data_IF_256484452632
#
_entry.id   IF_256484452632
#
_cell.length_a   1.000
_cell.length_b   1.000
_cell.length_c   1.000
_cell.angle_alpha   90.00
_cell.angle_beta   90.00
_cell.angle_gamma   90.00
#
_symmetry.space_group_name_H-M   'P 1'
#
loop_
_entity.id
_entity.type
_entity.pdbx_description
1 polymer ?
#
# COMPACT_ATOMS: atom_id res chain seq x y z
N UNK A 1 31.24 -41.93 -26.47
CA UNK A 1 30.35 -43.11 -26.21
C UNK A 1 29.30 -41.96 -25.34
N UNK A 2 28.22 -42.44 -25.32
CA UNK A 2 27.24 -42.14 -24.80
C UNK A 2 26.42 -40.71 -24.72
N UNK A 3 25.99 -40.54 -25.62
CA UNK A 3 24.52 -39.44 -26.16
C UNK A 3 23.43 -39.74 -25.10
N UNK A 4 22.41 -39.16 -24.69
CA UNK A 4 21.23 -39.16 -24.10
C UNK A 4 20.52 -38.02 -24.42
N UNK A 5 19.83 -38.17 -25.68
CA UNK A 5 18.46 -37.10 -25.63
C UNK A 5 17.59 -37.74 -24.86
N UNK A 6 16.72 -37.06 -24.56
CA UNK A 6 14.87 -37.43 -24.48
C UNK A 6 14.15 -35.68 -23.88
N UNK A 7 13.39 -35.50 -23.84
CA UNK A 7 12.33 -35.70 -25.32
C UNK A 7 11.60 -34.48 -25.16
N UNK A 8 11.06 -33.58 -26.20
CA UNK A 8 9.82 -32.89 -26.36
C UNK A 8 8.75 -33.67 -26.23
N UNK A 9 7.63 -33.10 -25.38
CA UNK A 9 6.38 -33.11 -25.80
C UNK A 9 5.28 -32.19 -25.83
N UNK A 10 5.09 -31.78 -27.15
CA UNK A 10 3.76 -31.25 -28.09
C UNK A 10 2.78 -31.76 -28.08
N UNK A 11 1.44 -32.05 -27.48
CA UNK A 11 0.73 -32.14 -27.82
C UNK A 11 -1.24 -31.24 -27.31
N UNK A 12 -2.16 -30.16 -27.79
CA UNK A 12 -2.60 -29.95 -29.17
C UNK A 12 -4.18 -30.01 -28.36
N UNK A 13 -4.43 -28.81 -29.18
CA UNK A 13 -5.62 -28.61 -29.59
C UNK A 13 -7.06 -28.22 -28.86
N UNK A 14 -7.64 -27.45 -29.07
CA UNK A 14 -8.92 -27.04 -28.75
C UNK A 14 -9.83 -25.69 -28.61
N UNK A 15 -10.21 -25.68 -30.16
CA UNK A 15 -11.24 -24.49 -29.84
C UNK A 15 -12.66 -24.45 -29.51
N UNK A 16 -12.99 -23.69 -29.56
CA UNK A 16 -15.19 -23.80 -29.86
C UNK A 16 -15.55 -21.94 -29.14
N UNK A 17 -16.42 -22.35 -30.22
CA UNK A 17 -16.92 -20.26 -30.13
C UNK A 17 -18.35 -21.21 -29.53
N UNK A 18 -19.47 -19.81 -28.99
CA UNK A 18 -20.47 -19.56 -28.97
C UNK A 18 -20.60 -18.49 -27.50
N UNK A 19 -21.03 -17.54 -28.07
CA UNK A 19 -21.88 -17.19 -28.79
C UNK A 19 -23.63 -16.65 -27.67
N UNK A 20 -23.97 -15.23 -28.26
CA UNK A 20 -25.50 -15.26 -27.88
C UNK A 20 -25.59 -13.30 -26.62
N UNK A 21 -25.91 -12.45 -27.46
CA UNK A 21 -26.65 -11.25 -27.04
C UNK A 21 -28.14 -11.80 -26.01
N UNK A 22 -28.17 -10.84 -25.30
CA UNK A 22 -29.80 -10.24 -25.01
C UNK A 22 -29.49 -8.95 -23.96
N UNK A 23 -30.48 -7.74 -24.90
CA UNK A 23 -30.62 -6.88 -24.47
C UNK A 23 -32.07 -7.12 -23.40
N UNK A 24 -32.21 -5.38 -22.24
CA UNK A 24 -33.29 -5.47 -21.87
C UNK A 24 -33.12 -4.50 -20.82
N UNK A 25 -33.66 -3.59 -21.52
CA UNK A 25 -34.53 -2.31 -20.75
C UNK A 25 -35.98 -1.99 -20.15
N UNK A 26 -36.31 -1.57 -18.77
CA UNK A 26 -37.40 -1.46 -18.90
C UNK A 26 -37.90 -0.49 -17.01
N UNK A 27 -37.72 0.66 -17.27
CA UNK A 27 -38.75 1.86 -16.42
C UNK A 27 -39.56 1.59 -15.49
N UNK A 28 -40.32 1.56 -14.49
CA UNK A 28 -41.57 1.03 -14.09
C UNK A 28 -41.55 1.93 -12.80
N UNK A 29 -41.68 3.66 -13.06
CA UNK A 29 -42.26 4.58 -11.84
C UNK A 29 -43.92 3.66 -11.15
N UNK A 30 -44.46 3.90 -10.02
CA UNK A 30 -45.26 3.40 -9.27
C UNK A 30 -46.13 4.08 -8.41
N UNK A 31 -46.55 4.99 -8.19
CA UNK A 31 -46.94 6.08 -7.62
C UNK A 31 -48.63 5.14 -7.15
N UNK A 32 -48.77 4.84 -5.67
CA UNK A 32 -50.11 4.74 -5.43
C UNK A 32 -50.55 4.62 -4.12
N UNK A 33 -50.90 5.56 -3.42
CA UNK A 33 -51.20 5.27 -1.52
C UNK A 33 -52.66 4.72 -1.20
N UNK A 34 -52.59 4.32 0.05
CA UNK A 34 -53.79 4.56 0.79
C UNK A 34 -53.84 4.72 1.73
N UNK A 35 -54.72 5.35 2.84
CA UNK A 35 -54.33 5.89 4.07
C UNK A 35 -54.52 4.03 5.39
N UNK A 36 -53.93 4.22 6.47
CA UNK A 36 -55.02 3.53 7.78
C UNK A 36 -54.44 4.12 8.80
N UNK A 37 -55.47 4.82 9.47
CA UNK A 37 -55.13 5.68 10.49
C UNK A 37 -55.15 4.57 11.56
N UNK A 38 -54.49 4.61 12.88
CA UNK A 38 -54.01 3.72 13.86
C UNK A 38 -52.93 4.21 14.66
N UNK A 39 -53.43 5.07 15.83
CA UNK A 39 -53.26 4.72 17.59
C UNK A 39 -51.70 5.40 18.19
N UNK A 40 -51.80 6.49 18.25
CA UNK A 40 -50.90 7.33 19.24
C UNK A 40 -49.40 6.38 19.32
N UNK A 41 -48.62 6.39 19.08
CA UNK A 41 -47.27 6.43 19.88
C UNK A 41 -46.17 8.01 19.66
N UNK A 42 -45.75 8.23 20.61
CA UNK A 42 -44.54 9.52 20.33
C UNK A 42 -43.62 8.81 19.67
N UNK A 43 -42.89 9.54 18.55
CA UNK A 43 -41.38 9.48 18.14
C UNK A 43 -40.82 10.00 19.30
N UNK A 44 -40.19 9.35 19.56
CA UNK A 44 -38.77 9.62 20.34
C UNK A 44 -37.95 10.28 19.47
N UNK A 45 -37.48 11.40 20.04
CA UNK A 45 -36.60 12.79 18.83
C UNK A 45 -34.90 11.96 19.46
N UNK A 46 -35.27 10.59 18.28
CA UNK A 46 -33.15 10.55 18.25
C UNK A 46 -32.21 11.91 17.40
N UNK A 47 -31.65 12.85 18.26
CA UNK A 47 -31.26 13.63 17.65
C UNK A 47 -30.13 12.87 17.08
N UNK A 48 -30.14 13.40 15.58
CA UNK A 48 -29.24 13.05 14.92
C UNK A 48 -27.90 13.68 14.79
N UNK A 49 -26.80 13.22 15.77
CA UNK A 49 -25.47 14.23 15.93
C UNK A 49 -24.51 13.80 14.23
N UNK A 50 -25.17 15.35 13.59
CA UNK A 50 -24.48 15.26 12.63
C UNK A 50 -22.89 15.06 12.88
N UNK A 51 -21.75 14.34 12.92
CA UNK A 51 -20.05 14.46 12.84
C UNK A 51 -19.82 15.19 12.25
N UNK A 52 -19.85 16.18 11.90
CA UNK A 52 -18.79 16.92 11.29
C UNK A 52 -17.25 16.62 10.85
N UNK A 53 -17.20 15.69 10.24
CA UNK A 53 -15.41 15.67 10.11
C UNK A 53 -14.53 16.56 10.20
N UNK A 54 -13.36 16.09 11.14
CA UNK A 54 -12.49 17.36 11.65
C UNK A 54 -12.17 17.76 10.26
N UNK A 55 -11.30 18.85 9.69
CA UNK A 55 -10.55 19.36 8.59
C UNK A 55 -9.68 18.71 8.50
N UNK A 56 -9.11 18.27 7.22
CA UNK A 56 -7.73 17.35 7.26
C UNK A 56 -6.89 18.76 7.01
N UNK A 57 -6.67 18.87 7.99
CA UNK A 57 -5.21 19.61 7.95
C UNK A 57 -4.12 19.14 7.10
N UNK A 58 -3.88 19.61 5.54
CA UNK A 58 -2.79 19.43 4.50
C UNK A 58 -1.46 20.38 5.55
N UNK A 59 -0.82 19.26 5.93
CA UNK A 59 0.53 20.25 6.86
C UNK A 59 2.08 19.97 5.84
N UNK A 60 2.00 21.34 5.07
CA UNK A 60 3.26 21.66 3.94
C UNK A 60 4.51 21.42 5.02
N UNK A 61 4.77 21.35 5.79
CA UNK A 61 6.27 20.98 6.28
C UNK A 61 6.63 19.50 6.30
N UNK A 62 7.56 19.59 5.60
CA UNK A 62 8.04 18.24 5.94
C UNK A 62 8.29 17.40 7.23
N UNK A 63 7.50 16.38 7.29
CA UNK A 63 7.85 15.80 8.47
C UNK A 63 9.16 15.63 9.28
N UNK A 64 9.97 14.91 8.44
CA UNK A 64 11.50 15.15 8.83
C UNK A 64 12.30 16.66 9.42
N UNK A 65 11.36 17.75 9.72
CA UNK A 65 11.91 18.72 9.77
C UNK A 65 12.06 18.64 11.56
N UNK A 66 10.97 18.27 12.17
CA UNK A 66 10.47 17.87 13.11
C UNK A 66 11.63 16.73 14.19
N UNK A 67 11.94 16.56 15.36
CA UNK A 67 12.33 15.52 16.04
C UNK A 67 11.57 14.44 16.38
N UNK A 68 11.54 13.23 16.13
CA UNK A 68 11.36 11.46 16.47
C UNK A 68 10.38 11.85 17.60
N UNK A 69 9.08 11.40 17.49
CA UNK A 69 8.24 10.97 18.57
C UNK A 69 8.17 9.55 18.90
N UNK A 70 7.97 8.94 19.71
CA UNK A 70 7.65 7.79 20.44
C UNK A 70 6.37 6.66 19.62
N UNK A 71 5.47 8.00 19.46
CA UNK A 71 4.23 7.53 18.91
C UNK A 71 4.14 6.35 17.62
N UNK A 72 4.04 4.84 18.11
CA UNK A 72 3.60 3.70 17.17
C UNK A 72 2.51 4.16 16.24
N UNK A 73 3.08 3.85 15.04
CA UNK A 73 2.34 4.01 14.03
C UNK A 73 1.03 2.83 13.90
N UNK A 74 0.11 2.89 13.75
CA UNK A 74 -0.87 1.83 13.54
C UNK A 74 -0.91 1.73 11.95
N UNK A 75 -1.55 0.70 11.17
CA UNK A 75 -1.77 0.14 10.13
C UNK A 75 -2.91 0.92 9.25
N UNK A 76 -4.28 0.66 10.39
CA UNK A 76 -5.04 2.02 9.82
C UNK A 76 -5.60 2.84 9.73
N UNK A 77 -4.14 3.80 10.27
CA UNK A 77 -3.91 5.34 9.77
C UNK A 77 -4.39 5.90 8.35
N UNK A 78 -5.51 6.55 7.98
CA UNK A 78 -5.80 6.80 6.56
C UNK A 78 -4.58 7.45 5.73
N UNK A 79 -3.33 8.10 6.35
CA UNK A 79 -2.56 8.49 5.91
C UNK A 79 -1.43 7.55 5.41
N UNK A 80 -1.53 6.24 6.25
CA UNK A 80 -0.51 5.35 5.94
C UNK A 80 -1.61 4.62 4.70
N UNK A 81 -2.71 4.27 4.51
CA UNK A 81 -3.34 4.21 3.24
C UNK A 81 -3.25 4.80 2.30
N UNK A 82 -3.21 6.00 1.79
CA UNK A 82 -2.71 7.08 1.41
C UNK A 82 -1.43 6.77 0.31
N UNK A 83 -0.58 6.70 1.64
CA UNK A 83 0.47 6.36 0.87
C UNK A 83 0.87 4.84 0.53
N UNK A 84 0.15 4.37 0.73
CA UNK A 84 0.58 2.48 0.09
C UNK A 84 -0.49 2.74 -1.04
N UNK A 85 -1.32 3.65 -1.24
CA UNK A 85 -2.08 3.39 -2.72
C UNK A 85 -1.01 4.00 -3.57
N UNK A 86 -0.54 5.49 -3.23
CA UNK A 86 1.10 5.92 -4.23
C UNK A 86 1.78 4.83 -4.24
N UNK A 87 1.97 3.93 -3.03
CA UNK A 87 2.93 3.02 -3.77
C UNK A 87 2.68 1.90 -4.47
N UNK A 88 1.26 1.64 -4.51
CA UNK A 88 0.35 0.54 -5.25
C UNK A 88 0.65 0.96 -6.93
N UNK A 89 0.09 1.92 -6.84
CA UNK A 89 -0.07 2.72 -8.36
C UNK A 89 1.67 2.75 -8.87
N UNK A 90 2.60 3.36 -8.44
CA UNK A 90 3.84 3.22 -8.89
C UNK A 90 4.69 2.27 -9.75
N UNK A 91 3.95 0.83 -8.63
CA UNK A 91 4.05 -0.71 -8.69
C UNK A 91 3.66 -1.03 -10.13
N UNK A 92 2.12 -0.58 -9.93
CA UNK A 92 1.19 -1.09 -11.32
C UNK A 92 1.92 -0.95 -12.69
N UNK A 93 2.60 0.32 -12.59
CA UNK A 93 2.95 1.20 -13.92
C UNK A 93 4.03 1.22 -13.89
N UNK A 94 4.86 0.55 -13.16
CA UNK A 94 6.51 0.40 -13.15
C UNK A 94 6.75 2.15 -13.08
N UNK A 95 6.25 2.84 -11.79
CA UNK A 95 7.26 4.30 -12.33
C UNK A 95 7.54 4.56 -10.93
N UNK A 96 8.53 3.96 -10.76
CA UNK A 96 9.93 3.90 -9.49
C UNK A 96 9.56 5.54 -9.15
N UNK A 97 9.85 6.30 -9.86
CA UNK A 97 9.79 8.30 -9.63
C UNK A 97 8.73 8.99 -8.41
N UNK A 98 7.36 8.09 -8.66
CA UNK A 98 6.58 8.30 -8.42
C UNK A 98 6.06 7.75 -6.77
N UNK A 99 6.87 6.71 -6.36
CA UNK A 99 7.39 6.11 -5.29
C UNK A 99 7.98 6.84 -4.28
N UNK A 100 8.64 7.46 -4.69
CA UNK A 100 9.80 8.48 -3.80
C UNK A 100 9.08 9.19 -2.22
N UNK A 101 7.65 9.26 -2.55
CA UNK A 101 6.94 10.54 -1.42
C UNK A 101 6.73 9.06 -0.58
N UNK A 102 6.76 7.90 -0.73
CA UNK A 102 6.42 6.71 0.00
C UNK A 102 7.49 6.52 1.10
N UNK A 103 8.58 6.49 0.56
CA UNK A 103 9.95 5.89 1.01
C UNK A 103 10.17 7.30 2.24
N UNK A 104 11.59 6.68 3.11
CA UNK A 104 11.50 7.56 4.74
C UNK A 104 11.75 8.86 4.38
N UNK A 105 12.06 10.09 4.81
CA UNK A 105 11.39 11.50 4.16
C UNK A 105 13.06 11.73 4.40
N UNK A 106 14.19 12.06 3.72
CA UNK A 106 15.71 12.92 3.76
C UNK A 106 16.24 13.42 5.23
N UNK A 107 15.11 14.51 5.24
CA UNK A 107 14.89 15.27 6.07
C UNK A 107 15.15 14.43 7.89
N UNK A 108 14.07 13.28 7.76
CA UNK A 108 14.39 12.38 8.81
C UNK A 108 15.50 11.46 8.99
N UNK A 109 15.86 10.91 7.88
CA UNK A 109 17.16 10.20 7.48
C UNK A 109 18.53 10.99 8.44
N UNK A 110 18.55 12.17 7.90
CA UNK A 110 19.55 12.55 8.48
C UNK A 110 19.50 13.23 10.22
N UNK A 111 18.65 12.79 10.87
CA UNK A 111 18.62 12.60 12.12
C UNK A 111 18.87 11.56 12.82
N UNK A 112 18.34 10.09 12.10
CA UNK A 112 18.31 9.06 12.26
C UNK A 112 19.58 8.68 12.38
N UNK A 113 20.44 8.68 11.45
CA UNK A 113 21.80 8.58 10.81
C UNK A 113 23.03 8.99 11.43
N UNK A 114 23.96 8.48 11.84
CA UNK A 114 25.28 9.09 12.00
C UNK A 114 26.27 9.20 10.56
N UNK A 115 26.47 9.31 9.57
CA UNK A 115 26.91 9.79 8.57
C UNK A 115 27.20 11.01 7.91
N UNK A 116 28.53 10.76 7.51
CA UNK A 116 29.41 12.09 7.09
C UNK A 116 28.82 13.47 6.18
N UNK A 117 27.71 12.19 4.76
CA UNK A 117 26.82 12.88 4.10
C UNK A 117 25.58 12.13 3.61
N UNK A 118 24.57 12.53 5.31
CA UNK A 118 23.27 11.19 5.15
C UNK A 118 22.74 11.86 3.94
N UNK A 119 22.71 13.13 2.88
CA UNK A 119 21.75 13.56 1.77
C UNK A 119 22.20 12.61 0.75
N UNK A 120 23.42 12.42 0.67
CA UNK A 120 24.36 11.64 -0.53
C UNK A 120 23.72 10.59 -0.46
N UNK A 121 24.12 9.73 0.61
CA UNK A 121 23.93 8.31 1.20
C UNK A 121 22.43 8.13 1.05
N UNK A 122 21.58 8.60 1.20
CA UNK A 122 19.98 8.53 1.21
C UNK A 122 19.34 8.56 -0.27
N UNK A 123 19.92 9.84 -1.39
CA UNK A 123 19.47 9.63 -2.43
C UNK A 123 20.42 8.83 -3.36
N UNK A 124 21.44 8.07 -3.21
CA UNK A 124 22.44 7.65 -4.42
C UNK A 124 22.57 6.19 -3.67
N UNK A 125 22.01 5.57 -2.86
CA UNK A 125 22.32 4.30 -2.35
C UNK A 125 20.83 4.05 -1.81
N UNK A 126 20.25 4.53 -0.80
CA UNK A 126 18.40 4.09 -0.50
C UNK A 126 17.71 4.17 -1.42
N UNK A 127 17.92 5.52 -2.19
CA UNK A 127 16.66 5.63 -3.32
C UNK A 127 16.73 4.88 -4.34
N UNK A 128 18.42 4.82 -5.19
CA UNK A 128 18.63 3.66 -5.80
C UNK A 128 17.90 2.34 -6.01
N UNK A 129 18.31 1.90 -4.50
CA UNK A 129 17.79 0.87 -4.65
C UNK A 129 16.21 0.24 -4.26
N UNK A 130 15.70 1.60 -3.30
CA UNK A 130 14.32 1.52 -3.33
C UNK A 130 13.33 1.69 -4.73
N UNK A 131 14.21 2.17 -6.15
CA UNK A 131 13.82 2.09 -7.19
C UNK A 131 14.26 1.19 -7.95
N UNK A 132 14.81 -0.04 -8.01
CA UNK A 132 15.31 -0.79 -8.21
C UNK A 132 13.93 -2.00 -7.31
N UNK A 133 13.64 -1.91 -6.14
CA UNK A 133 12.64 -2.50 -5.47
C UNK A 133 11.57 -2.57 -6.33
N UNK A 134 10.84 -1.20 -6.41
CA UNK A 134 9.47 -0.79 -7.31
C UNK A 134 9.46 -1.65 -8.72
N UNK A 135 10.57 -1.85 -9.73
CA UNK A 135 10.41 -2.47 -10.78
C UNK A 135 10.51 -3.67 -10.04
N UNK A 136 11.11 -5.01 -9.39
CA UNK A 136 11.03 -5.86 -9.12
C UNK A 136 9.74 -6.17 -8.49
N UNK A 137 9.06 -5.40 -7.36
CA UNK A 137 8.20 -5.75 -7.72
C UNK A 137 6.84 -5.64 -8.75
N UNK A 138 6.85 -4.69 -9.49
CA UNK A 138 6.29 -4.31 -10.92
C UNK A 138 6.28 -5.99 -11.54
N UNK A 139 7.36 -6.66 -11.64
CA UNK A 139 8.21 -7.95 -12.41
C UNK A 139 7.17 -8.93 -11.94
N UNK A 140 7.11 -9.01 -10.27
CA UNK A 140 6.56 -9.86 -9.95
C UNK A 140 4.46 -10.13 -10.04
N UNK A 141 4.16 -8.61 -10.40
CA UNK A 141 3.07 -8.47 -10.43
C UNK A 141 2.70 -9.33 -11.94
N UNK A 142 3.35 -9.16 -13.16
CA UNK A 142 3.60 -9.76 -14.42
C UNK A 142 3.06 -9.17 -15.26
N UNK A 143 2.83 -9.31 -16.35
CA UNK A 143 2.58 -9.12 -17.61
C UNK A 143 1.52 -7.99 -17.64
N UNK A 144 0.43 -8.31 -16.93
CA UNK A 144 -0.81 -7.50 -16.51
C UNK A 144 -0.49 -6.84 -15.32
N UNK A 145 0.60 -6.37 -15.03
CA UNK A 145 0.62 -5.48 -13.98
C UNK A 145 -0.47 -4.45 -13.92
N UNK A 146 -0.11 -3.62 -14.95
CA UNK A 146 -1.20 -2.62 -15.24
C UNK A 146 -2.70 -2.69 -14.04
N UNK A 147 -3.10 -4.08 -14.95
CA UNK A 147 -4.94 -4.70 -14.44
C UNK A 147 -5.05 -4.88 -12.79
N UNK A 148 -3.65 -4.84 -12.12
CA UNK A 148 -3.38 -5.89 -10.34
C UNK A 148 -4.65 -4.63 -10.01
N UNK A 149 -5.58 -5.26 -9.07
CA UNK A 149 -5.77 -4.53 -8.04
C UNK A 149 -5.22 -4.50 -7.08
N UNK A 150 -4.95 -3.39 -5.86
CA UNK A 150 -4.43 -3.25 -4.56
C UNK A 150 -5.51 -3.37 -3.91
N UNK A 151 -5.54 -4.31 -2.70
CA UNK A 151 -6.05 -4.90 -1.39
C UNK A 151 -5.90 -4.34 -0.09
N UNK A 152 -4.67 -3.75 -0.10
CA UNK A 152 -4.39 -2.91 1.32
C UNK A 152 -2.77 -3.90 1.35
N UNK A 153 -2.68 -3.65 2.53
CA UNK A 153 -1.61 -3.90 3.52
C UNK A 153 -1.71 -4.81 4.41
N UNK A 154 -0.72 -6.46 4.46
CA UNK A 154 -0.56 -6.57 6.32
C UNK A 154 0.39 -6.40 6.70
N UNK A 155 0.13 -6.10 8.26
CA UNK A 155 1.73 -5.32 8.83
C UNK A 155 1.76 -6.33 10.13
N UNK A 156 2.51 -7.13 10.23
CA UNK A 156 2.46 -8.09 11.52
C UNK A 156 2.55 -7.40 12.59
N UNK A 157 2.10 -7.64 14.07
CA UNK A 157 1.73 -6.94 15.05
C UNK A 157 3.70 -7.03 15.83
N UNK A 158 5.01 -6.96 15.39
CA UNK A 158 5.80 -7.60 15.69
C UNK A 158 6.55 -6.29 15.61
N UNK A 159 6.39 -4.78 15.59
CA UNK A 159 7.00 -3.91 15.45
C UNK A 159 7.73 -3.25 16.75
N UNK A 160 8.86 -3.32 16.43
CA UNK A 160 10.13 -3.12 18.00
C UNK A 160 10.49 -1.51 17.60
N UNK A 161 10.80 -1.07 19.16
CA UNK A 161 11.34 0.13 19.35
C UNK A 161 12.73 0.06 19.12
N UNK A 162 13.23 0.88 18.21
CA UNK A 162 14.82 0.39 17.94
C UNK A 162 15.58 2.22 18.60
N UNK A 163 16.35 1.69 19.39
CA UNK A 163 17.25 3.12 20.09
C UNK A 163 18.09 3.25 19.48
N UNK A 164 18.63 4.95 19.92
CA UNK A 164 19.85 5.10 19.61
C UNK A 164 21.20 4.10 20.17
N UNK A 165 21.58 3.68 19.12
CA UNK A 165 23.53 3.39 19.00
C UNK A 165 22.86 1.81 18.18
N UNK A 166 21.72 1.37 18.24
CA UNK A 166 21.24 -0.27 17.72
C UNK A 166 21.60 0.47 15.84
N UNK A 167 21.58 -0.63 15.11
CA UNK A 167 22.11 -0.54 13.95
C UNK A 167 22.28 0.87 12.96
N UNK A 168 23.21 1.41 14.00
CA UNK A 168 24.52 2.75 13.84
C UNK A 168 23.58 3.42 13.74
N UNK A 169 22.63 3.52 14.23
CA UNK A 169 21.93 5.08 14.10
C UNK A 169 21.95 5.78 15.30
N UNK A 170 21.73 7.14 15.39
CA UNK A 170 22.07 8.42 16.50
C UNK A 170 20.45 8.48 16.81
N UNK A 171 19.26 8.52 15.84
CA UNK A 171 18.16 8.66 16.41
C UNK A 171 17.21 7.42 16.56
N UNK A 172 15.88 6.84 17.22
CA UNK A 172 15.25 5.65 17.20
C UNK A 172 13.69 5.98 16.09
N UNK A 173 13.63 4.82 16.03
CA UNK A 173 12.02 4.74 15.57
C UNK A 173 11.65 3.75 15.61
N UNK A 174 10.34 2.97 15.49
CA UNK A 174 9.46 1.86 15.22
C UNK A 174 10.32 1.38 13.65
N UNK A 175 10.13 0.46 14.11
CA UNK A 175 10.59 -0.71 12.81
C UNK A 175 9.73 -1.53 12.82
N UNK A 176 8.93 -2.01 11.65
CA UNK A 176 8.03 -3.35 11.89
C UNK A 176 8.81 -3.89 10.28
N UNK A 177 8.96 -5.45 10.03
CA UNK A 177 9.94 -6.28 8.94
C UNK A 177 8.50 -7.19 8.43
N UNK A 178 8.86 -7.81 7.27
CA UNK A 178 8.05 -9.21 6.87
C UNK A 178 6.68 -7.90 6.49
N UNK A 179 6.40 -7.15 6.38
CA UNK A 179 4.93 -6.60 6.20
C UNK A 179 4.70 -6.98 4.64
N UNK A 180 3.30 -6.92 4.15
CA UNK A 180 2.90 -7.65 2.77
C UNK A 180 1.86 -6.60 2.12
N UNK A 181 2.31 -6.14 0.90
CA UNK A 181 1.12 -5.56 0.04
C UNK A 181 0.42 -6.75 -0.76
N UNK A 182 -0.94 -6.87 -0.63
CA UNK A 182 -1.53 -7.73 -1.39
C UNK A 182 -2.17 -7.26 -2.75
N UNK A 183 -2.34 -7.79 -3.88
CA UNK A 183 -3.06 -7.38 -4.83
C UNK A 183 -3.46 -8.54 -5.44
N UNK A 184 -4.60 -8.48 -6.24
CA UNK A 184 -5.18 -9.81 -7.30
C UNK A 184 -4.65 -9.42 -8.51
N UNK A 185 -4.16 -9.91 -9.45
CA UNK A 185 -3.96 -9.76 -10.91
C UNK A 185 -4.92 -10.95 -11.68
N UNK A 186 -5.90 -11.05 -12.22
CA UNK A 186 -6.80 -11.69 -12.94
C UNK A 186 -7.30 -12.63 -11.99
N UNK A 187 -8.00 -12.11 -10.64
CA UNK A 187 -8.38 -12.77 -9.79
C UNK A 187 -7.84 -13.96 -9.04
N UNK A 188 -6.45 -13.71 -9.27
CA UNK A 188 -5.17 -14.61 -7.82
C UNK A 188 -4.10 -13.55 -7.60
N UNK A 189 -4.52 -13.92 -6.17
CA UNK A 189 -4.05 -13.30 -5.17
C UNK A 189 -2.47 -13.17 -5.32
N UNK A 190 -1.85 -12.04 -5.26
CA UNK A 190 -0.28 -11.82 -5.57
C UNK A 190 0.18 -10.99 -4.61
N UNK A 191 1.45 -11.14 -3.22
CA UNK A 191 1.66 -11.21 -2.39
C UNK A 191 3.18 -10.05 -2.82
N UNK A 192 3.43 -8.71 -2.56
CA UNK A 192 4.40 -8.21 -2.85
C UNK A 192 5.20 -7.67 -1.47
N UNK A 193 6.29 -8.48 -1.25
CA UNK A 193 6.70 -7.75 0.07
C UNK A 193 6.59 -6.33 0.34
N UNK A 194 7.05 -6.07 1.95
CA UNK A 194 7.20 -4.76 2.32
C UNK A 194 8.17 -5.10 3.20
N UNK A 195 9.44 -5.50 2.90
CA UNK A 195 10.68 -6.36 4.02
C UNK A 195 10.65 -5.64 5.17
N UNK A 196 10.67 -4.19 4.92
CA UNK A 196 11.07 -3.08 6.14
C UNK A 196 10.13 -1.84 5.90
N UNK A 197 9.91 -1.39 7.13
CA UNK A 197 9.24 -0.11 7.23
C UNK A 197 10.10 0.27 8.87
N UNK A 198 9.52 1.74 8.60
CA UNK A 198 10.42 2.46 9.96
C UNK A 198 9.26 3.66 9.94
N UNK A 199 9.79 4.23 11.29
CA UNK A 199 8.36 5.26 11.42
C UNK A 199 9.08 6.88 11.71
N UNK A 200 8.73 7.79 11.59
CA UNK A 200 8.66 8.88 11.83
C UNK A 200 7.18 9.61 12.16
N UNK A 201 7.08 10.46 13.88
CA UNK A 201 6.33 10.85 14.37
C UNK A 201 5.11 10.49 14.04
N UNK A 202 4.72 9.00 14.48
CA UNK A 202 3.72 8.31 14.27
C UNK A 202 3.29 7.52 12.95
N UNK A 203 3.96 8.03 11.58
CA UNK A 203 3.34 7.96 10.51
C UNK A 203 4.36 6.54 10.01
N UNK A 204 3.77 5.22 9.17
CA UNK A 204 4.80 4.39 8.78
C UNK A 204 5.39 5.04 7.17
N UNK A 205 7.00 4.66 7.26
CA UNK A 205 7.55 4.66 5.85
C UNK A 205 7.92 3.52 5.35
N UNK A 206 8.11 3.41 4.13
CA UNK A 206 8.39 2.22 3.56
C UNK A 206 10.08 2.68 3.01
N UNK A 207 10.85 1.34 3.42
CA UNK A 207 12.47 1.62 2.76
C UNK A 207 12.79 0.13 1.95
N UNK A 208 12.37 -0.81 2.48
CA UNK A 208 12.87 -1.98 1.05
C UNK A 208 11.88 -2.62 1.48
N UNK A 209 11.10 -3.03 -0.10
CA UNK A 209 10.60 -3.82 -0.37
C UNK A 209 10.64 -5.18 -0.32
N UNK A 210 11.88 -5.50 -0.77
CA UNK A 210 12.35 -6.39 -1.04
C UNK A 210 13.84 -6.57 -0.12
N UNK A 211 15.11 -7.75 -0.77
CA UNK A 211 16.13 -8.02 0.23
C UNK A 211 16.71 -6.37 0.64
N UNK A 212 17.23 -6.66 2.04
CA UNK A 212 17.74 -5.48 2.76
C UNK A 212 19.04 -5.72 1.90
N UNK A 213 19.97 -4.68 1.87
CA UNK A 213 21.15 -4.26 0.76
C UNK A 213 21.83 -2.87 1.44
#
# INVERSE_FOLDING_TARGET
>A
MNTNRLTRSRRHIGTAIIGLLTLGTLAACGSGGSQGSGTTSAPDSTETTATTAPPTTSTTVDPGTLPQTDQKPTADDPAFTARMNVLADAIRNNSPQTAISTFFPVEAYKQTKKNTNPAADWNNRLIASFREDVSAANKKLGPDAASAVFQGVTVPNTATWVKPGEEYNVGPYWRVLNSTMNFTVDGRAVAIPLNSMISWRGQWYVVHLGTIR
#
